data_IF_020109092325
#
_entry.id   IF_020109092325
#
_cell.length_a   1.000
_cell.length_b   1.000
_cell.length_c   1.000
_cell.angle_alpha   90.00
_cell.angle_beta   90.00
_cell.angle_gamma   90.00
#
_symmetry.space_group_name_H-M   'P 1'
#
loop_
_entity.id
_entity.type
_entity.pdbx_description
1 polymer ?
#
# COMPACT_ATOMS: atom_id res chain seq x y z
N UNK A 1 11.97 -2.77 -1.27
CA UNK A 1 10.31 -3.42 -0.91
C UNK A 1 9.75 -3.01 -2.16
N UNK A 2 8.30 -3.36 -2.80
CA UNK A 2 7.69 -3.98 -3.66
C UNK A 2 7.60 -2.89 -4.94
N UNK A 3 7.56 -1.43 -4.47
CA UNK A 3 7.41 -0.29 -5.13
C UNK A 3 8.66 -0.23 -5.91
N UNK A 4 10.20 -0.50 -4.71
CA UNK A 4 11.36 -0.14 -6.17
C UNK A 4 11.39 -1.43 -6.86
N UNK A 5 10.68 -2.34 -6.76
CA UNK A 5 11.24 -3.74 -7.68
C UNK A 5 10.60 -3.55 -8.77
N UNK A 6 9.04 -3.10 -9.01
CA UNK A 6 8.24 -2.74 -9.85
C UNK A 6 8.83 -1.61 -10.76
N UNK A 7 8.96 -0.89 -9.95
CA UNK A 7 9.99 0.66 -10.66
C UNK A 7 10.87 0.05 -11.58
N UNK A 8 12.00 -0.72 -10.99
CA UNK A 8 12.99 -1.20 -11.86
C UNK A 8 12.33 -1.80 -12.84
N UNK A 9 11.31 -2.96 -12.78
CA UNK A 9 10.78 -3.33 -13.74
C UNK A 9 9.85 -2.70 -15.11
N UNK A 10 9.24 -1.52 -14.77
CA UNK A 10 8.87 -0.50 -15.57
C UNK A 10 10.05 0.05 -16.28
N UNK A 11 10.99 0.47 -15.76
CA UNK A 11 11.97 1.08 -16.57
C UNK A 11 12.99 0.54 -17.35
N UNK A 12 12.88 -1.48 -17.31
CA UNK A 12 13.62 -1.80 -17.93
C UNK A 12 12.57 -2.67 -19.13
N UNK A 13 10.93 -2.39 -18.84
CA UNK A 13 9.93 -2.54 -19.87
C UNK A 13 10.10 -2.04 -20.78
N UNK A 14 10.14 -0.46 -20.41
CA UNK A 14 10.26 0.50 -21.21
C UNK A 14 11.62 0.16 -22.47
N UNK A 15 12.53 0.41 -21.64
CA UNK A 15 13.78 -0.38 -22.79
C UNK A 15 13.49 -1.48 -23.17
N UNK A 16 13.18 -2.01 -23.51
CA UNK A 16 12.72 -3.65 -23.84
C UNK A 16 11.25 -3.29 -24.78
N UNK A 17 10.49 -1.58 -25.19
CA UNK A 17 10.05 -1.57 -26.02
C UNK A 17 8.27 -1.69 -25.42
N UNK A 18 8.14 -2.12 -24.77
CA UNK A 18 6.55 -1.71 -24.02
C UNK A 18 6.40 -0.08 -23.81
N UNK A 19 5.55 0.48 -24.16
CA UNK A 19 5.18 1.65 -24.78
C UNK A 19 3.99 2.02 -23.81
N UNK A 20 3.55 1.14 -23.04
CA UNK A 20 2.02 1.80 -22.69
C UNK A 20 2.41 1.15 -20.85
N UNK A 21 2.67 1.62 -19.94
CA UNK A 21 2.44 0.96 -18.17
C UNK A 21 1.44 1.82 -17.51
N UNK A 22 0.76 0.44 -16.99
CA UNK A 22 -0.26 0.80 -16.01
C UNK A 22 0.06 0.29 -14.69
N UNK A 23 -0.51 1.13 -13.45
CA UNK A 23 -0.34 0.63 -12.17
C UNK A 23 -1.43 0.95 -11.82
N UNK A 24 -2.00 -0.03 -11.05
CA UNK A 24 -3.19 -0.87 -10.39
C UNK A 24 -2.55 -0.52 -9.15
N UNK A 25 -2.64 0.66 -8.07
CA UNK A 25 -2.20 0.94 -6.54
C UNK A 25 -2.72 0.51 -5.84
N UNK A 26 -3.96 -0.53 -5.85
CA UNK A 26 -4.72 -0.84 -5.01
C UNK A 26 -5.88 0.15 -4.59
N UNK A 27 -7.11 0.41 -3.78
CA UNK A 27 -8.10 0.82 -3.62
C UNK A 27 -8.30 2.26 -3.13
N UNK A 28 -7.53 2.61 -2.25
CA UNK A 28 -7.33 4.01 -1.63
C UNK A 28 -6.47 4.75 -2.73
N UNK A 29 -7.15 6.40 -2.33
CA UNK A 29 -6.22 7.72 -3.07
C UNK A 29 -5.15 7.48 -3.00
N UNK A 30 -4.70 7.59 -1.04
CA UNK A 30 -3.75 7.65 -0.60
C UNK A 30 -2.55 6.74 -0.64
N UNK A 31 -2.62 5.90 -1.20
CA UNK A 31 -2.11 4.80 -2.15
C UNK A 31 -1.61 5.24 -2.93
N UNK A 32 -2.39 5.57 -4.29
CA UNK A 32 -1.88 5.91 -5.80
C UNK A 32 -1.61 7.06 -5.49
N UNK A 33 -1.47 8.13 -4.79
CA UNK A 33 -0.92 9.42 -4.63
C UNK A 33 0.12 8.94 -3.89
N UNK A 34 0.72 8.31 -3.20
CA UNK A 34 2.37 8.04 -2.56
C UNK A 34 3.05 7.17 -3.68
N UNK A 35 2.30 6.49 -4.88
CA UNK A 35 2.77 5.52 -6.08
C UNK A 35 3.08 6.50 -6.68
N UNK A 36 2.17 7.03 -7.46
CA UNK A 36 2.36 8.35 -8.13
C UNK A 36 3.58 8.83 -7.86
N UNK A 37 3.72 9.43 -6.35
CA UNK A 37 4.44 10.73 -6.40
C UNK A 37 6.22 9.44 -6.44
N UNK A 38 6.36 8.34 -5.97
CA UNK A 38 7.44 7.49 -6.36
C UNK A 38 7.80 7.49 -7.62
N UNK A 39 7.11 7.15 -8.43
CA UNK A 39 7.18 6.68 -9.91
C UNK A 39 7.36 7.98 -10.43
N UNK A 40 7.06 8.86 -10.36
CA UNK A 40 7.28 10.33 -11.12
C UNK A 40 8.47 10.42 -10.63
N UNK A 41 9.02 10.80 -9.64
CA UNK A 41 10.85 11.15 -8.80
C UNK A 41 11.54 10.07 -9.43
N UNK A 42 11.31 8.62 -9.62
CA UNK A 42 12.32 7.93 -10.31
C UNK A 42 12.64 7.60 -11.43
N UNK A 43 11.54 7.54 -12.12
CA UNK A 43 11.17 7.93 -13.70
C UNK A 43 11.38 9.03 -14.87
N UNK A 44 11.12 9.94 -13.94
CA UNK A 44 10.73 10.99 -14.93
C UNK A 44 11.15 12.21 -14.29
N UNK A 45 11.39 12.17 -12.92
CA UNK A 45 11.74 13.30 -11.85
C UNK A 45 10.79 14.21 -11.56
N UNK A 46 11.25 15.11 -10.66
CA UNK A 46 10.32 15.95 -9.68
C UNK A 46 9.36 16.90 -11.00
N UNK A 47 8.03 17.17 -9.81
CA UNK A 47 7.54 18.04 -11.29
C UNK A 47 8.27 19.31 -11.58
N UNK A 48 9.29 20.22 -10.87
CA UNK A 48 9.74 21.03 -11.10
C UNK A 48 10.52 20.87 -11.68
N UNK A 49 11.40 19.72 -12.15
CA UNK A 49 12.29 19.04 -13.21
C UNK A 49 11.77 18.86 -14.32
N UNK A 50 10.28 18.15 -14.52
CA UNK A 50 9.86 17.84 -15.32
C UNK A 50 9.09 19.65 -16.24
N UNK A 51 8.77 20.47 -15.46
CA UNK A 51 8.37 21.99 -15.88
C UNK A 51 9.88 22.33 -16.12
N UNK A 52 11.09 22.61 -15.64
CA UNK A 52 12.26 22.99 -16.23
C UNK A 52 13.50 22.63 -16.98
N UNK A 53 12.37 20.92 -17.45
CA UNK A 53 13.11 20.54 -18.54
C UNK A 53 14.32 19.74 -18.20
N UNK A 54 14.48 19.51 -16.77
CA UNK A 54 16.02 19.04 -16.51
C UNK A 54 15.84 17.32 -16.41
N UNK A 55 16.32 16.62 -16.96
CA UNK A 55 16.74 15.08 -16.65
C UNK A 55 17.43 14.83 -15.78
N UNK A 56 16.67 14.24 -14.64
CA UNK A 56 17.18 13.68 -13.51
C UNK A 56 18.01 12.66 -13.58
N UNK A 57 18.38 11.75 -14.91
CA UNK A 57 18.61 10.78 -15.04
C UNK A 57 20.53 11.02 -16.15
N UNK A 58 21.47 11.16 -15.67
CA UNK A 58 22.51 11.67 -16.84
C UNK A 58 22.17 11.44 -18.08
N UNK A 59 23.51 12.57 -18.68
CA UNK A 59 23.43 12.14 -20.33
C UNK A 59 23.05 10.97 -20.99
N UNK A 60 22.40 9.70 -20.57
CA UNK A 60 22.78 8.57 -20.89
C UNK A 60 20.62 7.82 -21.00
N UNK A 61 20.16 8.72 -20.01
CA UNK A 61 18.76 8.33 -20.33
C UNK A 61 17.67 9.01 -21.43
N UNK A 62 17.89 7.75 -22.38
CA UNK A 62 17.21 8.25 -24.01
C UNK A 62 15.58 8.42 -24.19
N UNK A 63 15.05 8.07 -22.68
CA UNK A 63 13.57 7.99 -22.72
C UNK A 63 12.62 8.61 -21.88
N UNK A 64 12.16 9.79 -22.73
CA UNK A 64 11.35 10.81 -21.61
C UNK A 64 9.64 9.88 -21.44
N UNK A 65 9.46 9.83 -20.30
CA UNK A 65 7.89 9.82 -20.08
C UNK A 65 6.62 10.15 -20.29
N UNK A 66 5.94 9.77 -20.52
CA UNK A 66 4.38 10.73 -20.79
C UNK A 66 3.89 10.29 -19.87
N UNK A 67 3.55 11.27 -18.91
CA UNK A 67 3.28 10.92 -17.71
C UNK A 67 1.35 11.45 -17.88
N UNK A 68 0.64 10.53 -18.07
CA UNK A 68 -0.58 10.43 -17.76
C UNK A 68 -1.59 11.16 -16.64
N UNK A 69 -1.42 10.23 -15.92
CA UNK A 69 -1.92 10.41 -14.29
C UNK A 69 -1.41 11.55 -13.79
N UNK A 70 -1.95 12.36 -12.50
CA UNK A 70 -1.20 13.34 -11.50
C UNK A 70 -1.39 12.55 -10.02
N UNK A 71 -0.58 13.34 -9.17
CA UNK A 71 -1.15 13.08 -7.76
C UNK A 71 -2.59 13.41 -7.34
N UNK A 72 -3.08 14.56 -7.85
CA UNK A 72 -4.32 15.41 -7.77
C UNK A 72 -5.28 14.73 -8.89
N UNK A 73 -5.07 14.11 -9.81
CA UNK A 73 -5.84 13.48 -10.95
C UNK A 73 -5.32 12.12 -10.65
N UNK A 74 -6.77 11.24 -10.76
CA UNK A 74 -6.57 10.34 -11.41
C UNK A 74 -6.78 9.67 -13.02
N UNK A 75 -6.92 8.91 -13.48
CA UNK A 75 -7.52 8.59 -15.13
C UNK A 75 -8.68 9.16 -15.52
N UNK A 76 -10.03 8.79 -14.55
CA UNK A 76 -11.30 9.26 -14.66
C UNK A 76 -11.24 10.75 -14.34
N UNK A 77 -10.57 11.36 -13.65
CA UNK A 77 -10.73 13.36 -13.42
C UNK A 77 -10.45 13.69 -15.04
N UNK A 78 -9.68 12.84 -16.10
CA UNK A 78 -9.09 13.33 -17.49
C UNK A 78 -10.56 13.50 -18.69
N UNK A 79 -10.91 14.45 -18.63
CA UNK A 79 -11.90 15.13 -19.32
C UNK A 79 -11.63 15.19 -21.15
N UNK A 80 -10.30 15.25 -21.24
CA UNK A 80 -9.66 15.32 -22.65
C UNK A 80 -8.96 14.55 -23.13
N UNK A 81 -8.66 13.26 -22.71
CA UNK A 81 -8.22 11.76 -23.38
C UNK A 81 -9.10 11.56 -24.45
N UNK A 82 -9.38 11.66 -25.29
CA UNK A 82 -9.95 10.78 -26.16
C UNK A 82 -9.70 9.47 -26.81
N UNK A 83 -8.04 9.14 -26.91
CA UNK A 83 -7.82 8.15 -27.55
C UNK A 83 -5.83 8.49 -27.12
N UNK A 84 -5.36 7.25 -27.80
CA UNK A 84 -3.77 6.88 -27.38
C UNK A 84 -3.43 7.82 -28.74
N UNK A 85 -2.94 8.89 -28.71
CA UNK A 85 -2.51 10.06 -29.85
C UNK A 85 -1.16 8.97 -30.78
N UNK A 86 -0.10 8.92 -30.05
CA UNK A 86 0.98 7.74 -30.83
C UNK A 86 1.59 7.58 -29.42
N UNK A 87 2.85 6.53 -29.34
CA UNK A 87 3.53 5.70 -29.09
C UNK A 87 5.22 5.74 -28.96
N UNK A 88 5.39 7.27 -29.45
CA UNK A 88 7.10 7.41 -29.25
C UNK A 88 7.61 7.60 -27.89
N UNK A 89 6.84 7.62 -26.74
CA UNK A 89 7.41 8.15 -25.28
C UNK A 89 6.69 6.43 -24.57
N UNK A 90 7.10 5.81 -24.03
CA UNK A 90 6.11 5.31 -22.70
C UNK A 90 5.47 5.96 -21.95
N UNK A 91 4.40 5.65 -22.13
CA UNK A 91 2.99 6.29 -20.81
C UNK A 91 2.84 5.79 -19.97
N UNK A 92 2.42 6.38 -18.68
CA UNK A 92 2.49 5.97 -17.56
C UNK A 92 1.23 6.35 -17.08
N UNK A 93 0.52 5.29 -16.35
CA UNK A 93 -0.53 5.70 -15.59
C UNK A 93 -0.32 4.90 -14.52
N UNK A 94 -0.59 5.82 -13.74
CA UNK A 94 -1.00 5.02 -11.96
C UNK A 94 -2.14 5.58 -11.39
N UNK A 95 -2.78 4.26 -11.30
CA UNK A 95 -4.42 4.34 -11.07
C UNK A 95 -4.79 3.98 -9.67
N UNK A 96 -6.43 3.91 -9.33
CA UNK A 96 -6.54 3.02 -8.29
C UNK A 96 -7.51 1.99 -8.59
N UNK A 97 -7.27 1.06 -8.31
CA UNK A 97 -8.77 -0.34 -8.76
C UNK A 97 -9.87 0.18 -8.08
N UNK A 98 -10.58 0.53 -8.86
CA UNK A 98 -12.06 1.30 -8.92
C UNK A 98 -12.74 0.76 -10.23
N UNK A 99 -14.06 1.11 -10.10
CA UNK A 99 -14.78 0.47 -11.43
C UNK A 99 -14.43 1.24 -12.48
N UNK A 100 -14.50 2.71 -12.12
CA UNK A 100 -14.80 4.03 -12.85
C UNK A 100 -13.83 4.65 -13.45
N UNK A 101 -12.37 4.05 -12.59
CA UNK A 101 -11.21 4.65 -13.58
C UNK A 101 -10.93 3.43 -14.81
N UNK A 102 -10.97 2.12 -14.29
CA UNK A 102 -10.61 0.90 -15.51
C UNK A 102 -11.68 1.17 -16.61
N UNK A 103 -12.68 1.24 -16.39
CA UNK A 103 -13.89 1.64 -17.29
C UNK A 103 -13.18 2.62 -18.70
N UNK A 104 -12.78 3.79 -18.01
CA UNK A 104 -12.46 4.71 -18.48
C UNK A 104 -10.81 4.48 -19.19
N UNK A 105 -10.27 3.80 -18.88
CA UNK A 105 -8.96 3.18 -19.39
C UNK A 105 -8.96 2.00 -20.13
N UNK A 106 -10.58 1.00 -20.35
CA UNK A 106 -10.80 0.77 -21.67
C UNK A 106 -11.16 1.83 -22.62
N UNK A 107 -12.71 2.50 -22.41
CA UNK A 107 -12.76 3.07 -23.26
C UNK A 107 -11.55 4.18 -24.11
N UNK A 108 -10.87 4.57 -23.35
CA UNK A 108 -9.44 4.97 -23.96
C UNK A 108 -8.94 4.29 -25.24
N UNK A 109 -8.46 3.24 -24.33
CA UNK A 109 -7.85 1.90 -25.23
C UNK A 109 -8.19 2.01 -26.67
N UNK A 110 -10.07 1.11 -26.46
CA UNK A 110 -10.79 0.87 -27.49
C UNK A 110 -10.90 2.09 -28.53
N UNK A 111 -11.22 3.31 -27.69
CA UNK A 111 -11.14 4.49 -28.94
C UNK A 111 -10.00 4.99 -29.63
N UNK A 112 -8.75 4.09 -29.66
CA UNK A 112 -7.59 4.15 -29.97
C UNK A 112 -7.65 3.70 -31.53
N UNK A 113 -7.53 4.44 -32.71
CA UNK A 113 -7.34 4.09 -33.87
C UNK A 113 -6.34 2.94 -34.22
N UNK A 114 -7.03 1.47 -34.68
CA UNK A 114 -6.53 0.60 -35.26
C UNK A 114 -4.67 0.17 -35.47
N UNK A 115 -4.62 1.36 -36.26
CA UNK A 115 -2.96 0.83 -36.72
C UNK A 115 -2.27 2.12 -36.08
N UNK A 116 -2.43 2.08 -34.25
CA UNK A 116 -2.19 2.56 -33.33
C UNK A 116 -1.97 1.63 -32.25
N UNK A 117 -3.52 0.90 -31.85
CA UNK A 117 -3.95 -0.16 -31.15
C UNK A 117 -2.93 -1.60 -31.56
N UNK A 118 -2.74 -1.77 -32.48
CA UNK A 118 -2.16 -2.65 -32.58
C UNK A 118 -0.52 -3.00 -32.23
N UNK A 119 0.28 -1.91 -32.04
CA UNK A 119 1.44 -1.51 -31.76
C UNK A 119 1.71 -1.40 -30.11
N UNK A 120 0.25 -1.58 -29.67
CA UNK A 120 0.40 -1.64 -28.35
C UNK A 120 0.86 -2.38 -27.56
N UNK A 121 2.01 -2.61 -26.49
CA UNK A 121 2.69 -2.98 -25.55
C UNK A 121 2.78 -2.83 -24.06
N UNK A 122 1.83 -3.39 -23.32
CA UNK A 122 1.69 -2.97 -22.15
C UNK A 122 1.72 -3.65 -21.09
N UNK A 123 2.54 -3.21 -20.01
CA UNK A 123 2.98 -3.79 -19.24
C UNK A 123 2.28 -3.06 -17.80
N UNK A 124 1.00 -4.30 -17.21
CA UNK A 124 -0.06 -3.89 -15.95
C UNK A 124 0.44 -4.28 -14.43
N UNK A 125 1.20 -3.68 -13.91
CA UNK A 125 1.27 -3.85 -12.39
C UNK A 125 0.20 -3.83 -11.59
N UNK A 126 -0.50 -4.84 -11.09
CA UNK A 126 -1.35 -4.99 -9.67
C UNK A 126 -0.69 -5.03 -8.36
N UNK A 127 -0.28 -3.43 -8.02
CA UNK A 127 -0.09 -3.93 -6.94
C UNK A 127 -1.45 -4.40 -5.37
N UNK A 128 -1.04 -4.82 -4.52
CA UNK A 128 -1.77 -5.63 -3.44
C UNK A 128 -2.83 -6.08 -4.49
N UNK A 129 -2.05 -7.14 -5.58
CA UNK A 129 -3.17 -8.17 -6.13
C UNK A 129 -4.30 -9.16 -5.48
N UNK A 130 -3.62 -9.15 -4.61
CA UNK A 130 -4.65 -9.99 -3.43
C UNK A 130 -6.13 -9.12 -2.93
N UNK A 131 -6.30 -8.37 -2.96
CA UNK A 131 -7.08 -7.42 -2.63
C UNK A 131 -7.46 -6.54 -4.23
N UNK A 132 -9.34 -6.90 -4.58
CA UNK A 132 -10.03 -6.54 -5.06
C UNK A 132 -9.79 -6.83 -6.84
N UNK A 133 -8.79 -7.51 -6.94
CA UNK A 133 -8.34 -8.47 -7.87
C UNK A 133 -8.80 -9.90 -8.14
N UNK A 134 -9.04 -10.11 -6.73
CA UNK A 134 -9.34 -11.81 -6.61
C UNK A 134 -10.69 -11.73 -6.65
N UNK A 135 -11.32 -12.75 -7.12
CA UNK A 135 -12.82 -12.77 -7.41
C UNK A 135 -13.48 -13.99 -5.68
N UNK A 136 -13.81 -12.59 -5.23
CA UNK A 136 -14.39 -12.81 -3.36
C UNK A 136 -15.47 -13.03 -3.62
N UNK A 137 -16.57 -13.38 -4.89
CA UNK A 137 -17.50 -13.25 -4.73
C UNK A 137 -17.90 -14.84 -5.52
N UNK A 138 -16.97 -15.39 -5.97
CA UNK A 138 -16.90 -16.97 -7.03
C UNK A 138 -17.65 -18.04 -5.53
N UNK A 139 -19.06 -17.84 -5.52
CA UNK A 139 -20.18 -18.50 -4.97
C UNK A 139 -21.02 -18.55 -5.77
N UNK A 140 -22.20 -19.68 -6.14
CA UNK A 140 -23.37 -20.32 -6.81
C UNK A 140 -24.33 -19.15 -5.98
N UNK A 141 -24.59 -18.14 -6.53
CA UNK A 141 -26.37 -17.30 -5.91
C UNK A 141 -26.93 -17.66 -6.60
N UNK A 142 -28.05 -18.47 -6.17
CA UNK A 142 -29.20 -18.60 -6.95
C UNK A 142 -30.00 -16.86 -7.14
N UNK A 143 -30.12 -16.99 -8.56
CA UNK A 143 -31.02 -16.13 -8.81
C UNK A 143 -32.09 -16.59 -9.21
N UNK A 144 -33.32 -15.84 -8.32
CA UNK A 144 -34.64 -16.46 -8.11
C UNK A 144 -35.21 -15.65 -9.59
N UNK A 145 -34.62 -14.70 -10.21
CA UNK A 145 -35.57 -14.45 -11.50
C UNK A 145 -34.87 -15.33 -12.63
N UNK A 146 -34.26 -16.09 -12.58
CA UNK A 146 -33.18 -16.22 -14.08
C UNK A 146 -33.98 -18.30 -13.08
N UNK A 147 -34.13 -18.26 -11.95
CA UNK A 147 -34.23 -20.20 -11.51
C UNK A 147 -32.91 -20.50 -11.91
N UNK A 148 -31.83 -20.07 -12.31
CA UNK A 148 -30.68 -20.74 -12.01
C UNK A 148 -29.37 -20.17 -11.27
N UNK A 149 -27.94 -20.75 -11.10
CA UNK A 149 -27.28 -19.88 -9.88
C UNK A 149 -26.16 -19.70 -10.73
N UNK A 150 -26.04 -17.68 -10.45
CA UNK A 150 -25.42 -17.81 -11.40
C UNK A 150 -23.83 -17.39 -10.27
N UNK A 151 -22.48 -17.23 -11.22
CA UNK A 151 -21.43 -16.69 -10.38
C UNK A 151 -21.21 -15.30 -10.38
N UNK A 152 -21.40 -14.92 -9.22
CA UNK A 152 -21.39 -13.41 -9.27
C UNK A 152 -19.28 -13.06 -9.65
N UNK A 153 -18.91 -12.74 -10.54
CA UNK A 153 -17.70 -12.28 -10.16
C UNK A 153 -17.39 -10.92 -9.19
N UNK A 154 -16.57 -10.86 -8.56
CA UNK A 154 -15.94 -9.38 -7.91
C UNK A 154 -16.12 -8.10 -9.51
N UNK A 155 -17.08 -7.53 -9.21
CA UNK A 155 -16.72 -6.06 -10.66
C UNK A 155 -15.46 -5.65 -10.97
N UNK A 156 -14.81 -5.49 -9.87
CA UNK A 156 -13.27 -5.38 -10.09
C UNK A 156 -12.30 -6.10 -10.63
N UNK A 157 -12.21 -7.39 -10.22
CA UNK A 157 -11.63 -8.60 -11.10
C UNK A 157 -12.47 -8.79 -12.77
N UNK A 158 -13.34 -8.21 -12.91
CA UNK A 158 -14.10 -8.38 -14.11
C UNK A 158 -13.79 -7.43 -14.71
N UNK A 159 -13.68 -6.14 -14.43
CA UNK A 159 -13.17 -4.69 -14.86
C UNK A 159 -11.30 -4.77 -15.73
N UNK A 160 -10.96 -5.11 -14.47
CA UNK A 160 -9.43 -6.00 -14.62
C UNK A 160 -8.90 -6.73 -15.89
N UNK A 161 -9.99 -8.09 -15.89
CA UNK A 161 -9.97 -9.15 -16.97
C UNK A 161 -10.20 -8.48 -18.35
N UNK A 162 -11.56 -7.09 -17.95
CA UNK A 162 -11.90 -6.29 -19.80
C UNK A 162 -10.54 -5.67 -20.00
N UNK A 163 -9.64 -4.35 -19.44
CA UNK A 163 -8.61 -4.23 -19.46
C UNK A 163 -7.40 -5.18 -20.45
N UNK A 164 -7.41 -6.49 -19.50
CA UNK A 164 -6.48 -7.25 -20.26
C UNK A 164 -7.08 -7.67 -21.77
N UNK A 165 -7.70 -7.81 -21.85
CA UNK A 165 -8.66 -8.43 -23.24
C UNK A 165 -8.80 -7.45 -23.91
N UNK A 166 -8.97 -5.86 -23.57
CA UNK A 166 -8.27 -4.86 -24.86
C UNK A 166 -7.57 -4.53 -25.03
N UNK A 167 -6.37 -5.18 -24.69
CA UNK A 167 -5.10 -4.91 -24.67
C UNK A 167 -4.15 -6.65 -25.26
N UNK A 168 -5.04 -7.26 -25.12
CA UNK A 168 -4.42 -8.69 -26.13
C UNK A 168 -4.72 -8.54 -27.71
N UNK A 169 -3.69 -9.22 -28.15
CA UNK A 169 -2.41 -9.95 -27.21
C UNK A 169 -1.16 -9.25 -26.69
N UNK A 170 -1.24 -7.83 -26.63
CA UNK A 170 0.34 -7.09 -26.50
C UNK A 170 0.18 -6.59 -25.08
N UNK A 171 0.04 -7.49 -24.03
CA UNK A 171 0.28 -7.01 -22.49
C UNK A 171 1.11 -8.26 -21.76
N UNK A 172 1.46 -7.71 -20.60
CA UNK A 172 1.70 -8.72 -19.57
C UNK A 172 1.30 -7.78 -18.42
N UNK A 173 1.24 -8.92 -17.61
CA UNK A 173 0.49 -8.58 -16.26
C UNK A 173 1.26 -9.39 -15.03
N UNK A 174 1.79 -8.35 -14.03
CA UNK A 174 2.18 -9.25 -12.86
C UNK A 174 1.55 -8.44 -11.58
N UNK A 175 1.69 -9.32 -10.94
CA UNK A 175 0.99 -9.24 -9.32
C UNK A 175 1.63 -9.30 -8.33
N UNK A 176 2.06 -8.09 -7.40
CA UNK A 176 2.72 -7.74 -6.33
C UNK A 176 1.60 -7.83 -5.27
N UNK A 177 2.00 -8.72 -4.46
CA UNK A 177 1.48 -9.16 -3.15
C UNK A 177 2.34 -9.63 -1.61
N UNK A 178 2.23 -8.80 -0.71
CA UNK A 178 2.61 -9.62 0.66
C UNK A 178 1.98 -11.09 0.93
N UNK A 179 0.99 -11.49 0.50
CA UNK A 179 0.00 -12.75 0.53
C UNK A 179 -0.80 -13.06 -0.42
N UNK A 180 0.09 -14.27 -0.75
CA UNK A 180 0.01 -14.75 -2.56
C UNK A 180 -0.71 -15.77 -2.82
N UNK A 181 -1.07 -16.57 -1.24
CA UNK A 181 -1.69 -17.59 -1.11
C UNK A 181 -3.89 -17.40 -1.68
N UNK A 182 -3.72 -16.26 -1.68
CA UNK A 182 -5.02 -16.04 -2.24
C UNK A 182 -5.30 -15.90 -3.90
N UNK A 183 -4.25 -15.77 -4.57
CA UNK A 183 -3.82 -15.62 -5.82
C UNK A 183 -3.47 -16.85 -6.33
N UNK A 184 -3.01 -17.83 -5.78
CA UNK A 184 -2.37 -19.35 -6.41
C UNK A 184 -4.04 -20.13 -5.68
N UNK A 185 -4.88 -19.28 -5.58
CA UNK A 185 -6.22 -20.43 -5.17
C UNK A 185 -7.10 -19.82 -6.65
N UNK A 186 -6.83 -18.72 -7.60
CA UNK A 186 -7.88 -18.93 -8.46
C UNK A 186 -7.90 -19.68 -8.95
N UNK A 187 -8.95 -19.90 -9.99
CA UNK A 187 -9.54 -20.70 -10.78
C UNK A 187 -8.52 -20.42 -11.83
N UNK A 188 -7.56 -21.24 -13.03
CA UNK A 188 -6.94 -21.22 -13.83
C UNK A 188 -8.29 -21.21 -15.09
N UNK A 189 -9.02 -22.19 -14.93
CA UNK A 189 -9.83 -22.12 -16.11
C UNK A 189 -11.12 -21.59 -16.00
N UNK A 190 -11.40 -20.53 -16.55
CA UNK A 190 -12.68 -19.50 -16.66
C UNK A 190 -13.24 -19.59 -17.32
N UNK A 191 -14.78 -20.05 -16.93
CA UNK A 191 -15.66 -19.71 -17.89
C UNK A 191 -15.54 -18.19 -18.58
N UNK A 192 -16.16 -18.22 -19.58
CA UNK A 192 -16.01 -16.40 -20.22
C UNK A 192 -14.55 -15.69 -20.48
N UNK A 193 -13.82 -16.95 -20.61
CA UNK A 193 -12.93 -16.08 -20.91
C UNK A 193 -12.77 -15.10 -22.59
N UNK A 194 -13.71 -15.70 -23.62
CA UNK A 194 -13.76 -15.04 -24.62
C UNK A 194 -14.83 -13.29 -24.56
N UNK A 195 -15.56 -13.25 -23.61
CA UNK A 195 -16.30 -12.09 -23.22
C UNK A 195 -15.74 -11.59 -21.83
N UNK A 196 -15.10 -11.66 -21.08
CA UNK A 196 -14.22 -11.04 -20.04
C UNK A 196 -12.90 -11.04 -20.26
N UNK A 197 -12.29 -11.87 -21.08
CA UNK A 197 -10.52 -12.00 -21.07
C UNK A 197 -10.12 -12.76 -20.05
N UNK A 198 -8.56 -12.85 -20.08
CA UNK A 198 -7.86 -13.69 -19.28
C UNK A 198 -7.88 -13.92 -17.84
N UNK A 199 -8.45 -14.87 -17.09
CA UNK A 199 -8.09 -15.50 -16.03
C UNK A 199 -6.76 -14.72 -15.14
N UNK A 200 -6.83 -14.10 -13.85
CA UNK A 200 -5.81 -13.34 -13.33
C UNK A 200 -5.71 -14.33 -12.32
N UNK A 201 -5.01 -15.46 -12.78
CA UNK A 201 -4.24 -16.68 -12.69
C UNK A 201 -3.15 -16.50 -12.79
N UNK A 202 -1.76 -16.76 -11.86
CA UNK A 202 -0.29 -16.53 -12.34
C UNK A 202 0.36 -17.85 -12.77
N UNK A 203 -0.08 -17.63 -14.13
CA UNK A 203 0.38 -19.03 -15.03
C UNK A 203 1.64 -19.13 -15.48
N UNK A 204 2.99 -17.80 -15.52
CA UNK A 204 4.01 -18.03 -15.82
C UNK A 204 4.78 -18.17 -14.57
N UNK A 205 4.70 -17.58 -13.90
CA UNK A 205 5.83 -17.57 -12.34
C UNK A 205 5.10 -17.25 -10.82
N UNK A 206 5.43 -17.47 -10.13
CA UNK A 206 5.85 -16.93 -9.02
C UNK A 206 6.80 -16.73 -8.29
N UNK A 207 7.07 -15.69 -8.23
CA UNK A 207 8.93 -15.35 -7.47
C UNK A 207 8.77 -14.56 -6.18
N UNK A 208 9.52 -14.99 -5.45
CA UNK A 208 9.48 -14.33 -3.79
C UNK A 208 10.82 -13.28 -3.81
N UNK A 209 10.63 -12.23 -3.57
CA UNK A 209 11.70 -11.12 -3.49
C UNK A 209 12.22 -11.24 -1.84
N UNK A 210 14.16 -11.41 -2.41
CA UNK A 210 14.70 -11.72 -1.31
C UNK A 210 14.62 -10.27 -0.05
N UNK A 211 14.73 -10.58 0.99
CA UNK A 211 14.70 -9.70 2.02
C UNK A 211 16.31 -9.13 1.78
N UNK A 212 16.40 -7.80 2.20
CA UNK A 212 17.49 -7.18 2.08
C UNK A 212 18.26 -7.36 3.92
N UNK A 213 19.20 -7.51 4.04
CA UNK A 213 20.26 -8.06 4.87
C UNK A 213 20.08 -7.19 6.28
N UNK A 214 19.67 -5.73 5.93
CA UNK A 214 19.04 -5.29 7.32
C UNK A 214 17.12 -4.85 7.33
N UNK A 215 16.66 -6.52 6.61
CA UNK A 215 15.30 -5.68 7.01
C UNK A 215 14.79 -6.70 8.03
N UNK A 216 14.48 -6.25 9.35
CA UNK A 216 13.74 -7.02 10.02
C UNK A 216 12.60 -7.40 9.47
N UNK A 217 12.43 -8.66 9.06
CA UNK A 217 11.26 -9.14 8.31
C UNK A 217 10.71 -10.02 9.05
N UNK A 218 9.77 -11.18 8.53
CA UNK A 218 8.90 -12.14 9.62
C UNK A 218 9.78 -13.04 10.02
N UNK A 219 10.80 -13.49 9.19
CA UNK A 219 11.34 -14.81 9.89
C UNK A 219 12.31 -14.02 10.97
N UNK A 220 12.87 -13.11 11.38
CA UNK A 220 13.01 -12.23 12.87
C UNK A 220 12.00 -12.13 13.79
N UNK A 221 10.64 -11.66 13.18
CA UNK A 221 9.85 -11.70 14.31
C UNK A 221 9.48 -12.70 14.56
N UNK A 222 8.97 -13.55 13.97
CA UNK A 222 8.38 -15.21 13.87
C UNK A 222 9.11 -15.93 13.48
N UNK A 223 10.48 -16.31 14.25
CA UNK A 223 11.08 -17.39 13.88
C UNK A 223 10.33 -19.16 13.49
N UNK A 224 10.96 -19.55 12.54
CA UNK A 224 10.02 -21.08 12.35
C UNK A 224 10.51 -21.81 13.49
N UNK A 225 11.53 -21.82 14.06
CA UNK A 225 12.16 -22.82 14.74
C UNK A 225 11.54 -22.68 16.59
N UNK A 226 10.69 -21.35 16.97
CA UNK A 226 9.99 -21.44 18.25
C UNK A 226 8.86 -21.88 18.31
N UNK A 227 8.79 -22.98 19.50
CA UNK A 227 7.38 -23.58 19.57
C UNK A 227 5.92 -22.61 19.91
N UNK A 228 6.43 -21.39 20.34
CA UNK A 228 5.60 -20.45 20.74
C UNK A 228 5.82 -18.92 20.39
N UNK A 229 4.69 -18.00 19.77
CA UNK A 229 5.24 -17.09 19.81
C UNK A 229 5.65 -16.04 20.82
N UNK A 230 5.65 -16.68 22.07
CA UNK A 230 5.93 -16.02 23.34
C UNK A 230 7.26 -15.73 23.57
N UNK A 231 8.14 -16.61 23.18
CA UNK A 231 9.34 -16.41 22.94
C UNK A 231 9.89 -15.35 21.74
N UNK A 232 9.43 -14.62 21.15
CA UNK A 232 9.98 -13.96 20.14
C UNK A 232 9.77 -12.32 20.98
N UNK A 233 11.64 -12.05 21.00
CA UNK A 233 11.88 -10.72 21.65
C UNK A 233 11.01 -9.26 21.20
N UNK A 234 10.41 -9.84 20.11
CA UNK A 234 9.88 -8.32 19.16
C UNK A 234 8.25 -8.37 19.63
N UNK A 235 7.78 -9.43 20.34
CA UNK A 235 6.56 -10.10 20.58
C UNK A 235 6.10 -10.10 21.94
N UNK A 236 5.46 -8.74 22.20
CA UNK A 236 4.94 -8.46 23.94
C UNK A 236 3.34 -8.59 23.79
N UNK A 237 3.08 -10.00 25.06
CA UNK A 237 1.62 -9.81 25.00
C UNK A 237 1.02 -8.89 25.90
N UNK A 238 -0.84 -8.50 25.55
CA UNK A 238 -0.64 -7.38 26.12
C UNK A 238 -1.66 -8.34 27.27
N UNK A 239 -1.48 -7.80 28.32
CA UNK A 239 -2.23 -8.26 29.59
C UNK A 239 -3.55 -8.32 29.12
N UNK A 240 -4.66 -9.54 29.56
CA UNK A 240 -6.31 -9.58 29.49
C UNK A 240 -7.21 -8.49 29.85
N UNK A 241 -6.90 -8.06 30.87
CA UNK A 241 -7.17 -6.65 31.77
C UNK A 241 -7.08 -5.58 30.80
N UNK A 242 -6.17 -5.05 30.12
CA UNK A 242 -5.51 -4.16 29.77
C UNK A 242 -5.70 -4.17 27.79
N UNK A 243 -6.20 -5.55 27.65
CA UNK A 243 -6.86 -6.05 26.47
C UNK A 243 -8.10 -5.45 26.55
N UNK A 244 -8.75 -5.59 27.32
CA UNK A 244 -10.57 -5.29 27.79
C UNK A 244 -10.49 -3.55 27.95
N UNK A 245 -10.17 -3.25 28.95
CA UNK A 245 -9.48 -1.66 28.95
C UNK A 245 -9.06 -1.19 27.43
N UNK A 246 -8.70 -1.43 26.27
CA UNK A 246 -8.88 -1.40 24.87
C UNK A 246 -9.76 -1.34 24.27
N UNK A 247 -10.25 -2.50 24.66
CA UNK A 247 -11.84 -2.92 23.43
C UNK A 247 -13.28 -1.79 24.58
N UNK A 248 -12.53 -1.34 25.79
CA UNK A 248 -13.66 -0.64 26.20
C UNK A 248 -13.49 0.95 25.73
N UNK A 249 -12.14 1.12 25.85
CA UNK A 249 -11.86 2.70 25.03
C UNK A 249 -12.36 3.08 23.53
N UNK A 250 -13.04 2.24 22.71
CA UNK A 250 -13.24 2.50 21.62
C UNK A 250 -14.92 2.77 21.55
N UNK A 251 -15.36 2.83 22.66
CA UNK A 251 -16.78 3.37 23.02
C UNK A 251 -16.82 4.69 24.09
N UNK A 252 -17.09 5.96 22.45
CA UNK A 252 -17.23 6.76 23.79
C UNK A 252 -17.93 7.79 24.32
N UNK A 253 -19.32 6.58 25.11
CA UNK A 253 -19.64 6.83 26.15
C UNK A 253 -18.61 6.12 27.89
N UNK A 254 -17.90 5.37 27.09
CA UNK A 254 -17.01 4.74 28.20
C UNK A 254 -15.42 5.43 28.49
N UNK A 255 -14.96 6.21 27.41
CA UNK A 255 -13.90 6.17 27.45
C UNK A 255 -13.40 7.30 28.66
N UNK A 256 -13.90 8.19 28.87
CA UNK A 256 -13.30 8.97 30.28
C UNK A 256 -12.92 8.52 30.99
N UNK A 257 -13.91 6.99 31.45
CA UNK A 257 -13.56 6.23 33.08
C UNK A 257 -12.96 5.32 32.43
N UNK A 258 -12.15 5.54 31.27
CA UNK A 258 -11.52 3.69 31.22
C UNK A 258 -10.07 4.54 30.98
N UNK A 259 -9.02 3.73 31.72
CA UNK A 259 -7.72 4.12 32.39
C UNK A 259 -6.94 4.08 30.84
N UNK A 260 -5.95 4.55 30.07
CA UNK A 260 -5.06 4.55 29.44
C UNK A 260 -4.32 2.68 29.96
N UNK A 261 -4.66 1.83 29.12
CA UNK A 261 -3.81 0.35 30.08
C UNK A 261 -2.30 0.89 30.11
N UNK A 262 -1.53 0.05 30.94
CA UNK A 262 -0.43 0.01 31.59
C UNK A 262 0.36 -0.03 30.19
N UNK A 263 0.15 -1.24 29.84
CA UNK A 263 1.50 -1.81 28.51
C UNK A 263 1.13 -0.80 27.22
N UNK A 264 0.05 0.17 26.94
CA UNK A 264 -0.26 0.68 25.79
C UNK A 264 0.80 1.91 26.63
N UNK A 265 0.68 2.49 27.45
CA UNK A 265 1.39 3.73 28.11
C UNK A 265 3.35 3.02 27.78
N UNK A 266 3.39 1.92 28.05
CA UNK A 266 4.85 1.04 28.29
C UNK A 266 4.86 1.46 26.91
N UNK A 267 4.37 1.26 25.73
CA UNK A 267 4.72 0.98 24.30
C UNK A 267 5.28 2.55 23.97
N UNK A 268 4.08 3.06 24.15
CA UNK A 268 4.65 4.92 23.85
C UNK A 268 5.77 5.14 24.69
N UNK A 269 6.14 5.01 25.85
CA UNK A 269 7.33 5.16 26.29
C UNK A 269 8.74 4.58 26.03
N UNK A 270 8.68 3.38 25.24
CA UNK A 270 9.48 2.69 24.69
C UNK A 270 9.86 3.40 23.23
N UNK A 271 9.02 3.94 22.64
CA UNK A 271 8.96 4.57 21.30
C UNK A 271 9.63 5.31 21.32
N UNK A 272 9.14 6.59 22.39
CA UNK A 272 9.89 7.72 22.65
C UNK A 272 11.20 7.81 23.22
N UNK A 273 11.73 6.72 23.69
CA UNK A 273 13.25 6.19 23.92
C UNK A 273 13.69 5.78 23.20
N UNK A 274 13.34 4.79 22.62
CA UNK A 274 13.79 4.39 21.07
C UNK A 274 14.33 5.58 19.98
N UNK A 275 13.44 6.50 19.54
CA UNK A 275 13.68 7.65 19.18
C UNK A 275 14.81 8.50 19.74
N UNK A 276 14.83 8.64 21.39
CA UNK A 276 15.70 9.38 21.75
C UNK A 276 17.42 8.72 21.57
N UNK A 277 17.01 7.42 21.81
CA UNK A 277 18.62 6.70 21.39
C UNK A 277 19.15 6.88 20.25
N UNK A 278 17.80 7.20 19.11
CA UNK A 278 18.66 7.15 18.05
C UNK A 278 18.92 7.99 17.38
N UNK A 279 18.45 9.56 18.17
CA UNK A 279 19.03 10.73 17.68
C UNK A 279 20.29 11.25 18.34
N UNK A 280 20.03 10.54 19.80
CA UNK A 280 21.54 10.43 20.47
C UNK A 280 22.96 10.03 20.08
N UNK A 281 22.69 8.48 19.45
CA UNK A 281 23.87 8.16 18.20
C UNK A 281 24.22 8.10 16.57
N UNK A 282 23.95 9.85 16.91
CA UNK A 282 24.15 10.86 15.37
C UNK A 282 23.55 10.23 14.18
N UNK A 283 23.21 9.15 14.66
CA UNK A 283 22.15 9.29 12.80
C UNK A 283 21.60 10.33 12.44
N UNK A 284 21.89 11.27 12.47
CA UNK A 284 21.21 12.37 11.95
C UNK A 284 20.65 12.71 10.33
N UNK A 285 21.70 11.84 9.89
CA UNK A 285 21.59 11.62 7.85
C UNK A 285 21.28 10.99 7.47
N UNK A 286 20.67 9.84 8.19
CA UNK A 286 19.49 8.85 7.24
C UNK A 286 18.04 9.23 7.63
N UNK A 287 17.31 8.10 7.42
CA UNK A 287 15.51 8.30 7.71
C UNK A 287 15.05 8.91 8.93
N UNK A 288 14.77 10.08 8.75
CA UNK A 288 14.22 10.90 9.73
C UNK A 288 12.64 10.96 10.60
N UNK A 289 12.46 9.96 9.89
CA UNK A 289 11.16 9.34 10.22
C UNK A 289 11.34 8.59 11.42
N UNK A 290 10.56 8.51 12.49
CA UNK A 290 10.41 7.21 13.55
C UNK A 290 8.92 6.87 13.93
N UNK A 291 8.24 5.82 13.67
CA UNK A 291 6.70 6.15 13.62
C UNK A 291 6.42 4.78 14.47
N UNK A 292 4.88 5.03 14.80
CA UNK A 292 4.18 3.75 15.75
C UNK A 292 2.99 3.70 15.24
N UNK A 293 2.73 2.09 15.05
CA UNK A 293 1.09 2.24 14.85
C UNK A 293 0.23 2.05 16.17
N UNK A 294 -0.52 2.22 16.41
CA UNK A 294 -1.70 2.00 17.70
C UNK A 294 -2.65 1.78 16.54
N UNK A 295 -3.08 0.49 16.55
CA UNK A 295 -4.12 -0.52 15.89
C UNK A 295 -5.04 -1.26 16.48
N UNK A 296 -6.24 -1.19 17.29
CA UNK A 296 -7.08 -1.66 18.24
C UNK A 296 -8.37 -2.24 17.36
N UNK A 297 -8.74 -1.27 16.68
CA UNK A 297 -9.83 -1.88 15.47
C UNK A 297 -9.79 -1.39 14.14
N UNK A 298 -10.58 -2.02 12.88
CA UNK A 298 -10.31 -1.91 11.66
C UNK A 298 -10.91 -0.61 11.05
N UNK A 299 -12.16 0.17 11.98
CA UNK A 299 -12.91 0.92 11.39
C UNK A 299 -12.26 2.90 11.98
N UNK A 300 -12.14 3.37 11.20
CA UNK A 300 -11.23 5.23 11.88
C UNK A 300 -12.54 5.30 12.44
N UNK A 301 -13.96 5.36 12.26
CA UNK A 301 -14.51 6.06 13.68
C UNK A 301 -14.38 5.35 14.86
N UNK A 302 -14.17 4.29 15.00
CA UNK A 302 -13.47 3.55 16.26
C UNK A 302 -12.39 3.73 16.67
N UNK A 303 -11.30 4.24 16.12
CA UNK A 303 -10.10 5.01 16.80
C UNK A 303 -10.01 5.87 17.02
N UNK A 304 -11.24 6.97 16.61
CA UNK A 304 -11.19 8.59 17.09
C UNK A 304 -11.13 8.42 18.96
N UNK A 305 -11.60 8.21 19.07
CA UNK A 305 -11.56 7.77 20.77
C UNK A 305 -10.48 8.03 21.47
N UNK A 306 -9.49 6.47 21.11
CA UNK A 306 -8.41 6.02 21.34
C UNK A 306 -7.15 7.55 20.89
N UNK A 307 -7.50 8.07 19.86
CA UNK A 307 -6.30 8.47 19.04
C UNK A 307 -6.46 10.27 20.23
N UNK A 308 -7.82 10.51 20.52
CA UNK A 308 -8.31 11.49 21.68
C UNK A 308 -7.27 11.47 22.48
N UNK A 309 -7.61 10.36 23.78
CA UNK A 309 -6.95 9.92 24.49
C UNK A 309 -5.43 9.95 24.40
N UNK A 310 -4.87 9.20 23.74
CA UNK A 310 -3.68 9.06 23.53
C UNK A 310 -2.58 10.72 22.94
N UNK A 311 -3.43 11.50 22.58
CA UNK A 311 -3.08 12.41 22.41
C UNK A 311 -3.06 13.62 23.62
N UNK A 312 -4.02 13.30 24.57
CA UNK A 312 -3.97 14.27 26.00
C UNK A 312 -3.07 13.57 26.55
N UNK A 313 -2.82 12.32 26.66
CA UNK A 313 -1.64 11.85 27.37
C UNK A 313 -0.55 12.98 27.18
N UNK A 314 -0.41 12.54 25.49
CA UNK A 314 1.17 13.32 25.13
C UNK A 314 1.12 14.60 25.23
N UNK A 315 -0.05 15.03 25.22
CA UNK A 315 0.02 16.67 25.69
C UNK A 315 0.54 17.22 27.09
N UNK A 316 -0.58 16.05 28.37
CA UNK A 316 0.38 16.13 29.10
C UNK A 316 1.61 15.73 29.91
N UNK A 317 1.88 14.55 29.48
CA UNK A 317 3.87 14.69 29.19
C UNK A 317 4.47 15.71 29.05
N UNK A 318 4.11 16.77 27.99
CA UNK A 318 4.99 17.33 27.21
C UNK A 318 4.80 18.49 28.12
N UNK A 319 3.93 18.70 28.67
CA UNK A 319 3.69 20.04 29.65
C UNK A 319 4.48 19.38 31.15
N UNK A 320 4.28 18.21 31.86
CA UNK A 320 4.73 17.92 33.18
C UNK A 320 6.56 17.72 32.83
N UNK A 321 6.80 16.88 31.45
CA UNK A 321 8.59 17.20 30.83
C UNK A 321 9.04 18.42 31.54
N UNK A 322 8.68 19.64 30.62
CA UNK A 322 8.79 20.55 30.47
C UNK A 322 8.83 21.03 32.06
N UNK A 323 7.96 21.15 32.91
CA UNK A 323 8.22 21.44 34.43
C UNK A 323 8.59 20.83 35.14
N UNK A 324 9.09 19.44 35.15
CA UNK A 324 9.90 19.11 35.87
C UNK A 324 11.41 19.11 35.67
N UNK A 325 11.63 20.01 33.94
CA UNK A 325 13.40 19.57 33.86
C UNK A 325 13.51 21.23 34.38
N UNK A 326 12.87 21.46 34.99
CA UNK A 326 13.01 23.34 36.21
C UNK A 326 13.21 22.57 37.20
N UNK A 327 12.57 21.31 38.06
CA UNK A 327 12.57 21.14 39.81
C UNK A 327 13.78 20.16 39.61
N UNK A 328 14.34 19.79 40.39
CA UNK A 328 15.22 19.14 40.81
C UNK A 328 14.56 18.01 41.55
N UNK A 329 13.49 17.83 41.97
CA UNK A 329 12.64 17.04 42.66
C UNK A 329 11.38 16.68 41.91
N UNK A 330 11.68 16.47 40.47
CA UNK A 330 10.18 16.05 39.68
C UNK A 330 10.23 14.60 39.64
N UNK A 331 9.28 14.04 39.97
CA UNK A 331 9.57 12.52 40.10
C UNK A 331 8.56 11.61 39.76
N UNK A 332 7.48 11.60 39.26
CA UNK A 332 6.61 10.69 38.64
C UNK A 332 6.56 10.03 37.49
N UNK A 333 6.76 11.07 36.63
CA UNK A 333 6.93 11.08 35.34
C UNK A 333 8.47 10.26 35.17
N UNK A 334 9.41 10.80 35.24
CA UNK A 334 10.39 10.50 35.20
C UNK A 334 10.88 9.45 35.74
N UNK A 335 10.07 8.68 36.77
CA UNK A 335 10.63 7.61 37.16
C UNK A 335 9.68 6.57 36.54
N UNK A 336 8.30 6.84 35.90
CA UNK A 336 8.05 5.76 35.01
C UNK A 336 8.59 5.83 33.44
N UNK A 337 9.33 6.74 33.10
CA UNK A 337 10.20 6.46 31.78
C UNK A 337 11.85 5.73 32.67
N UNK A 338 12.49 6.00 33.81
CA UNK A 338 13.17 4.71 33.80
C UNK A 338 13.06 3.52 33.92
N UNK A 339 11.88 3.30 34.81
CA UNK A 339 11.43 2.23 34.89
C UNK A 339 11.24 1.01 33.56
N UNK A 340 10.12 1.88 32.34
CA UNK A 340 10.20 1.52 31.29
C UNK A 340 11.55 0.92 30.61
N UNK A 341 12.56 2.07 31.03
CA UNK A 341 13.77 1.69 30.37
C UNK A 341 14.91 0.47 31.07
N UNK A 342 14.76 0.44 32.42
CA UNK A 342 15.26 -0.73 32.93
C UNK A 342 14.76 -2.00 32.35
N UNK A 343 13.75 -2.20 31.82
CA UNK A 343 12.93 -3.75 31.31
C UNK A 343 13.18 -3.59 30.28
N UNK A 344 13.49 -2.79 29.12
CA UNK A 344 14.17 -2.56 27.45
C UNK A 344 15.46 -2.49 27.57
#
# INVERSE_FOLDING_TARGET
GKTSNYTALCAKAADYGYNLIIILSGLFNDLREQTQFRLLKELAGTEKDLLEGIHIHGENYKKQWKIITTKEKDFHDLKYLKSIGDLTQPHLIVTKKNVTPLEKIVEWIDSTPSDIRKDIRALIIDDEADHGSIDTQSGEQWNSSSNEFETSESEINRRVRLLLKSLSPGFAYVGYTATPIANIFINPEVDNEVTLGPSLYPNDFIITLQEPDDYCGINQIFPANQESNEDSPYIIQVPELDADNLRLMVDEEKLDHTPIPDSLEEAIITYILSWAIRCSAGRKQGNKHHSMLIHVKHTTETMKPIVRKVNDLLNNWSLTIADEYERVDGPKLRGRFKQVWEKV
#
